data_IF_744570976241
#
_entry.id   IF_744570976241
#
_cell.length_a   1.000
_cell.length_b   1.000
_cell.length_c   1.000
_cell.angle_alpha   90.00
_cell.angle_beta   90.00
_cell.angle_gamma   90.00
#
_symmetry.space_group_name_H-M   'P 1'
#
loop_
_entity.id
_entity.type
_entity.pdbx_description
1 polymer ?
#
# COMPACT_ATOMS: atom_id res chain seq x y z
N UNK A 1 -27.23 7.19 82.26
CA UNK A 1 -25.80 8.46 81.43
C UNK A 1 -24.40 7.63 81.97
N UNK A 2 -23.93 6.71 80.89
CA UNK A 2 -22.67 6.83 80.87
C UNK A 2 -21.69 6.54 79.01
N UNK A 3 -22.50 6.58 77.92
CA UNK A 3 -22.30 6.20 76.70
C UNK A 3 -22.49 7.00 75.98
N UNK A 4 -23.08 8.49 76.13
CA UNK A 4 -23.30 8.91 74.64
C UNK A 4 -21.93 9.85 74.04
N UNK A 5 -21.09 8.80 73.97
CA UNK A 5 -19.80 9.18 73.94
C UNK A 5 -19.34 7.95 72.75
N UNK A 6 -19.97 7.81 72.02
CA UNK A 6 -19.85 6.69 71.01
C UNK A 6 -20.47 6.93 69.63
N UNK A 7 -20.55 8.44 69.38
CA UNK A 7 -20.13 8.93 68.05
C UNK A 7 -19.17 9.37 67.48
N UNK A 8 -18.57 8.90 66.60
CA UNK A 8 -17.65 9.04 65.67
C UNK A 8 -17.21 8.31 64.82
N UNK A 9 -16.88 8.35 63.97
CA UNK A 9 -15.90 7.53 63.12
C UNK A 9 -16.19 6.03 62.79
N UNK A 10 -17.86 5.39 62.07
CA UNK A 10 -17.58 4.71 61.06
C UNK A 10 -16.67 5.08 59.90
N UNK A 11 -15.54 5.52 59.95
CA UNK A 11 -15.10 6.57 58.51
C UNK A 11 -15.91 4.89 57.19
N UNK A 12 -16.45 6.18 56.31
CA UNK A 12 -16.56 5.88 54.96
C UNK A 12 -15.34 5.41 54.23
N UNK A 13 -14.66 4.07 54.61
CA UNK A 13 -13.79 3.82 53.40
C UNK A 13 -14.39 3.24 52.23
N UNK A 14 -15.20 4.38 51.26
CA UNK A 14 -15.20 4.59 50.45
C UNK A 14 -13.62 4.37 49.59
N UNK A 15 -13.04 3.02 49.25
CA UNK A 15 -12.67 2.53 47.75
C UNK A 15 -12.90 3.04 46.46
N UNK A 16 -12.81 3.84 46.58
CA UNK A 16 -13.07 4.63 44.70
C UNK A 16 -12.25 3.88 44.37
N UNK A 17 -12.54 2.25 43.65
CA UNK A 17 -12.14 1.35 42.77
C UNK A 17 -12.11 2.21 41.38
N UNK A 18 -11.27 2.83 41.64
CA UNK A 18 -10.68 3.87 40.34
C UNK A 18 -10.28 2.05 39.38
N UNK A 19 -11.17 2.44 38.35
CA UNK A 19 -11.78 0.41 37.52
C UNK A 19 -9.54 1.10 36.80
N UNK A 20 -9.13 0.13 37.36
CA UNK A 20 -7.51 0.00 36.96
C UNK A 20 -7.99 -0.66 35.09
N UNK A 21 -7.81 0.52 34.43
CA UNK A 21 -8.04 0.41 33.25
C UNK A 21 -6.81 -0.09 32.26
N UNK A 22 -6.97 -1.57 32.11
CA UNK A 22 -5.68 -2.13 31.83
C UNK A 22 -5.60 -2.44 30.31
N UNK A 23 -4.53 -2.60 29.89
CA UNK A 23 -3.91 -2.71 28.49
C UNK A 23 -4.96 -3.38 27.60
N UNK A 24 -5.55 -4.95 28.20
CA UNK A 24 -6.50 -5.92 27.43
C UNK A 24 -7.65 -4.85 27.40
N UNK A 25 -8.14 -4.18 28.36
CA UNK A 25 -9.27 -3.62 28.47
C UNK A 25 -9.66 -2.46 27.06
N UNK A 26 -8.67 -1.63 27.54
CA UNK A 26 -8.18 -0.70 26.61
C UNK A 26 -8.49 -1.19 24.91
N UNK A 27 -7.20 -2.04 24.63
CA UNK A 27 -7.49 -2.80 23.17
C UNK A 27 -8.99 -3.43 22.95
N UNK A 28 -9.32 -3.91 23.96
CA UNK A 28 -10.65 -4.83 23.77
C UNK A 28 -11.92 -3.98 23.21
N UNK A 29 -11.75 -2.71 24.08
CA UNK A 29 -12.99 -1.73 23.78
C UNK A 29 -12.74 -0.90 21.93
N UNK A 30 -11.16 -0.67 21.71
CA UNK A 30 -10.66 -0.25 20.88
C UNK A 30 -11.08 -1.47 19.78
N UNK A 31 -10.62 -2.47 19.69
CA UNK A 31 -11.59 -3.72 18.59
C UNK A 31 -12.82 -3.02 18.39
N UNK A 32 -14.12 -3.14 19.31
CA UNK A 32 -15.37 -2.91 19.36
C UNK A 32 -15.93 -1.90 18.95
N UNK A 33 -14.84 -0.70 18.97
CA UNK A 33 -15.28 0.15 18.79
C UNK A 33 -14.92 0.60 17.03
N UNK A 34 -13.95 0.26 16.72
CA UNK A 34 -13.46 -0.20 15.45
C UNK A 34 -13.98 -1.21 14.26
N UNK A 35 -14.17 -2.65 14.79
CA UNK A 35 -15.17 -3.60 14.12
C UNK A 35 -16.84 -3.01 13.48
N UNK A 36 -17.08 -1.60 15.07
CA UNK A 36 -17.98 -0.86 14.94
C UNK A 36 -18.25 0.07 13.56
N UNK A 37 -16.93 0.52 13.03
CA UNK A 37 -16.35 2.07 12.24
C UNK A 37 -16.39 3.55 13.03
N UNK A 38 -16.38 3.23 13.93
CA UNK A 38 -16.23 3.95 15.43
C UNK A 38 -14.66 4.18 15.69
N UNK A 39 -14.15 4.99 14.23
CA UNK A 39 -12.87 4.73 14.74
C UNK A 39 -12.01 6.16 15.44
N UNK A 40 -12.69 6.78 15.50
CA UNK A 40 -12.53 8.05 16.57
C UNK A 40 -12.50 7.63 17.97
N UNK A 41 -13.54 6.56 18.58
CA UNK A 41 -13.40 6.34 19.39
C UNK A 41 -12.36 5.32 20.10
N UNK A 42 -12.40 4.14 18.61
CA UNK A 42 -11.09 3.07 18.56
C UNK A 42 -9.71 3.67 19.01
N UNK A 43 -9.64 5.12 18.02
CA UNK A 43 -8.10 5.50 18.68
C UNK A 43 -7.99 5.76 19.84
N UNK A 44 -8.93 6.32 20.36
CA UNK A 44 -8.89 6.52 22.34
C UNK A 44 -8.06 5.67 22.44
N UNK A 45 -9.30 4.33 22.57
CA UNK A 45 -9.06 3.67 23.26
C UNK A 45 -7.65 2.73 22.88
N UNK A 46 -7.55 2.55 21.83
CA UNK A 46 -5.58 2.32 21.39
C UNK A 46 -4.63 3.10 22.05
N UNK A 47 -4.70 4.37 21.72
CA UNK A 47 -3.71 5.42 22.45
C UNK A 47 -3.76 5.40 23.87
N UNK A 48 -5.27 4.90 24.62
CA UNK A 48 -5.70 4.61 26.44
C UNK A 48 -4.35 3.29 26.51
N UNK A 49 -4.35 2.18 25.72
CA UNK A 49 -3.25 0.73 25.76
C UNK A 49 -2.14 1.57 25.38
N UNK A 50 -1.53 2.21 24.42
CA UNK A 50 0.15 2.05 24.30
C UNK A 50 0.41 3.10 25.50
N UNK A 51 -0.57 4.36 26.10
CA UNK A 51 -0.01 4.84 27.28
C UNK A 51 -0.04 3.83 28.32
N UNK A 52 -0.05 2.86 28.41
CA UNK A 52 -0.50 1.78 29.47
C UNK A 52 0.73 0.78 29.73
N UNK A 53 1.02 0.24 28.52
CA UNK A 53 1.92 -0.57 28.25
C UNK A 53 2.87 -0.27 26.14
N UNK A 54 3.62 0.54 25.81
CA UNK A 54 4.09 0.92 24.97
C UNK A 54 5.03 0.27 24.20
N UNK A 55 5.37 -1.07 25.05
CA UNK A 55 6.14 -2.21 24.49
C UNK A 55 5.26 -3.37 23.51
N UNK A 56 4.05 -2.76 23.42
CA UNK A 56 3.08 -4.01 22.95
C UNK A 56 2.29 -3.88 21.48
N UNK A 57 3.37 -4.70 20.56
CA UNK A 57 2.78 -4.10 19.44
C UNK A 57 1.45 -3.53 18.41
N UNK A 58 0.19 -4.72 19.33
CA UNK A 58 -1.08 -4.45 18.86
C UNK A 58 -1.53 -3.39 18.99
N UNK A 59 -0.86 -2.36 20.36
CA UNK A 59 -1.46 -1.20 20.70
C UNK A 59 -1.34 -0.34 19.37
N UNK A 60 0.19 -0.33 19.47
CA UNK A 60 0.46 0.80 18.33
C UNK A 60 0.09 0.39 17.11
N UNK A 61 0.17 -0.66 16.35
CA UNK A 61 -0.73 -1.15 15.08
C UNK A 61 -1.89 -1.01 15.06
N UNK A 62 -3.00 -1.09 15.79
CA UNK A 62 -4.48 -0.96 15.72
C UNK A 62 -4.51 0.76 16.09
N UNK A 63 -3.97 1.40 17.10
CA UNK A 63 -3.92 2.78 17.05
C UNK A 63 -3.31 3.04 15.38
N UNK A 64 -2.41 2.88 14.60
CA UNK A 64 -2.08 2.84 13.30
C UNK A 64 -3.02 2.76 12.81
N UNK A 65 -3.75 1.53 12.64
CA UNK A 65 -4.89 1.47 11.54
C UNK A 65 -6.09 2.38 11.92
N UNK A 66 -6.65 2.80 13.01
CA UNK A 66 -7.70 3.67 13.57
C UNK A 66 -7.52 5.35 12.71
N UNK A 67 -6.03 5.64 13.07
CA UNK A 67 -5.56 6.77 12.26
C UNK A 67 -5.45 6.82 11.41
N UNK A 68 -5.30 5.79 10.16
CA UNK A 68 -4.93 5.96 9.14
C UNK A 68 -6.57 5.79 8.14
N UNK A 69 -7.29 4.74 9.28
CA UNK A 69 -9.11 4.99 8.86
C UNK A 69 -9.79 5.99 9.42
N UNK A 70 -9.15 7.23 9.73
CA UNK A 70 -9.42 8.76 10.23
C UNK A 70 -8.80 9.57 8.99
N UNK A 71 -7.69 9.38 8.11
CA UNK A 71 -7.23 10.01 6.97
C UNK A 71 -5.91 10.92 7.81
N UNK A 72 -5.44 10.61 9.32
CA UNK A 72 -4.50 10.95 10.17
C UNK A 72 -3.25 9.99 9.53
N UNK A 73 -2.79 10.40 8.68
CA UNK A 73 -1.62 9.64 8.17
C UNK A 73 -0.39 9.49 8.27
N UNK A 74 -0.49 10.94 8.57
CA UNK A 74 1.67 11.62 9.53
C UNK A 74 1.39 10.59 10.70
N UNK A 75 0.17 10.79 11.69
CA UNK A 75 0.05 9.68 12.67
C UNK A 75 -0.03 8.37 12.87
N UNK A 76 -0.40 7.92 12.05
CA UNK A 76 -0.80 6.61 11.28
C UNK A 76 0.72 5.82 10.95
N UNK A 77 1.63 6.82 10.09
CA UNK A 77 3.02 5.99 9.61
C UNK A 77 3.54 6.04 10.93
N UNK A 78 4.02 7.36 12.09
CA UNK A 78 4.45 7.49 13.39
C UNK A 78 4.39 6.26 14.63
N UNK A 79 2.67 5.77 14.68
CA UNK A 79 2.73 4.38 14.91
C UNK A 79 2.92 3.22 14.64
N UNK A 80 3.05 3.02 13.16
CA UNK A 80 3.04 2.12 12.34
C UNK A 80 4.79 1.89 12.67
N UNK A 81 5.51 2.71 12.85
CA UNK A 81 7.14 2.81 13.16
C UNK A 81 7.52 2.12 14.67
N UNK A 82 6.42 2.62 15.36
CA UNK A 82 6.80 2.28 16.78
C UNK A 82 6.18 0.61 16.77
N UNK A 83 5.29 0.48 16.06
CA UNK A 83 4.87 -0.75 16.13
C UNK A 83 5.79 -1.77 15.57
N UNK A 84 6.56 -1.25 14.32
CA UNK A 84 8.19 -2.10 13.88
C UNK A 84 9.14 -1.87 15.15
N UNK A 85 9.26 -1.00 15.57
CA UNK A 85 10.72 -1.09 17.11
C UNK A 85 9.65 -2.22 17.94
N UNK A 86 8.94 -2.73 18.32
CA UNK A 86 8.29 -3.31 19.45
C UNK A 86 7.82 -4.69 18.84
N UNK A 87 8.44 -4.88 17.41
CA UNK A 87 7.21 -6.63 16.60
C UNK A 87 8.61 -7.40 16.91
N UNK A 88 8.02 -8.41 17.00
CA UNK A 88 8.54 -9.50 18.24
C UNK A 88 8.58 -10.88 16.86
N UNK A 89 8.35 -10.92 15.78
CA UNK A 89 8.36 -11.81 14.53
C UNK A 89 8.57 -11.64 13.40
N UNK A 90 8.77 -11.89 12.49
CA UNK A 90 8.50 -11.19 10.77
C UNK A 90 7.39 -10.95 10.17
N UNK A 91 5.95 -11.55 10.58
CA UNK A 91 4.80 -11.27 10.50
C UNK A 91 4.16 -10.31 10.74
N UNK A 92 4.62 -9.71 12.01
CA UNK A 92 4.14 -8.54 12.60
C UNK A 92 5.21 -7.22 11.99
N UNK A 93 6.52 -7.93 11.61
CA UNK A 93 7.21 -6.84 11.21
C UNK A 93 6.90 -6.49 9.77
N UNK A 94 6.30 -7.49 8.86
CA UNK A 94 5.98 -7.40 8.04
C UNK A 94 4.99 -6.76 7.92
N UNK A 95 3.77 -6.76 8.81
CA UNK A 95 2.71 -5.80 8.71
C UNK A 95 2.90 -4.57 9.01
N UNK A 96 3.61 -4.26 10.05
CA UNK A 96 3.66 -3.25 10.45
C UNK A 96 4.97 -2.27 9.11
N UNK A 97 5.75 -2.77 8.08
CA UNK A 97 5.88 -2.25 6.98
C UNK A 97 5.22 -1.65 6.22
N UNK A 98 4.30 -3.10 5.94
CA UNK A 98 3.15 -2.74 4.74
C UNK A 98 2.41 -1.40 5.40
N UNK A 99 2.13 -1.50 6.38
CA UNK A 99 1.00 -0.35 6.44
C UNK A 99 1.63 1.13 7.13
N UNK A 100 3.00 0.61 6.89
CA UNK A 100 3.61 1.75 6.93
C UNK A 100 3.95 2.66 5.70
N UNK A 101 4.22 1.91 4.98
CA UNK A 101 4.35 1.74 3.00
C UNK A 101 2.64 2.39 2.89
N UNK A 102 1.73 1.67 3.06
CA UNK A 102 0.52 2.43 2.93
C UNK A 102 0.06 4.07 3.36
N UNK A 103 0.79 4.17 4.45
CA UNK A 103 0.67 5.61 5.09
C UNK A 103 1.07 6.65 4.43
N UNK A 104 2.41 6.26 3.67
CA UNK A 104 3.13 7.21 3.17
C UNK A 104 2.85 7.34 1.53
N UNK A 105 2.44 6.31 1.20
CA UNK A 105 1.39 6.47 -0.28
C UNK A 105 -0.14 7.39 -0.26
N UNK A 106 -0.09 7.39 0.84
CA UNK A 106 -1.09 8.61 1.34
C UNK A 106 -1.04 9.67 1.43
N UNK A 107 0.11 10.03 1.94
CA UNK A 107 0.84 11.41 2.26
C UNK A 107 2.04 11.72 0.99
N UNK A 108 1.51 10.82 -0.53
CA UNK A 108 2.39 10.84 -1.58
C UNK A 108 4.11 11.23 -1.27
N UNK A 109 4.53 10.08 -0.28
CA UNK A 109 5.93 10.00 -0.33
C UNK A 109 6.15 8.66 -0.77
N UNK A 110 5.71 8.30 -2.10
CA UNK A 110 5.99 7.42 -3.29
C UNK A 110 7.26 6.90 -2.85
N UNK A 111 8.77 7.45 -2.48
CA UNK A 111 9.85 6.97 -2.52
C UNK A 111 10.07 5.84 -1.38
N UNK A 112 9.58 6.89 -0.55
CA UNK A 112 9.79 5.86 0.92
C UNK A 112 9.02 4.80 0.89
N UNK A 113 7.56 4.78 0.64
CA UNK A 113 6.37 3.95 0.81
C UNK A 113 7.08 2.77 -0.59
N UNK A 114 7.49 2.81 -1.06
CA UNK A 114 8.45 1.45 -2.33
C UNK A 114 9.47 1.12 -1.39
N UNK A 115 10.33 1.89 -0.51
CA UNK A 115 11.23 1.11 0.24
C UNK A 115 10.46 0.44 1.37
N UNK A 116 9.47 0.32 1.92
CA UNK A 116 8.85 -0.40 2.83
C UNK A 116 8.56 -1.73 1.94
N UNK A 117 7.29 -1.33 1.01
CA UNK A 117 7.05 -2.57 0.48
C UNK A 117 8.24 -3.04 -0.04
N UNK A 118 9.23 -2.73 -0.28
CA UNK A 118 10.73 -3.78 -1.00
C UNK A 118 10.73 -4.40 0.22
N UNK A 119 11.03 -3.96 1.79
CA UNK A 119 11.16 -4.79 2.95
C UNK A 119 10.48 -5.39 3.40
N UNK A 120 9.00 -5.53 2.97
CA UNK A 120 7.51 -6.80 3.22
C UNK A 120 8.42 -7.84 2.17
N UNK A 121 8.59 -7.38 0.64
CA UNK A 121 9.08 -8.34 -0.07
C UNK A 121 10.23 -9.21 0.02
N UNK A 122 11.03 -8.89 0.97
CA UNK A 122 12.05 -9.46 1.75
C UNK A 122 11.86 -10.79 2.50
N UNK A 123 10.72 -10.65 3.55
CA UNK A 123 10.05 -11.47 4.57
C UNK A 123 9.25 -12.24 3.59
N UNK A 124 8.22 -11.58 2.79
CA UNK A 124 7.05 -12.09 2.00
C UNK A 124 7.10 -12.11 0.68
N UNK A 125 8.49 -13.04 -0.03
CA UNK A 125 8.45 -12.56 -1.49
C UNK A 125 7.44 -12.93 -2.48
N UNK A 126 6.28 -13.66 -1.89
CA UNK A 126 5.54 -14.18 -2.56
C UNK A 126 3.76 -13.29 -2.40
N UNK A 127 4.45 -12.18 -1.87
CA UNK A 127 3.13 -10.99 -1.53
C UNK A 127 3.05 -10.36 -2.14
N UNK A 128 2.04 -10.58 -3.42
CA UNK A 128 1.65 -9.62 -4.95
C UNK A 128 0.77 -8.64 -4.63
N UNK A 129 0.36 -8.33 -3.36
CA UNK A 129 -0.39 -7.01 -2.85
C UNK A 129 0.79 -5.91 -2.30
N UNK A 130 1.69 -6.48 -1.42
CA UNK A 130 2.81 -5.33 -1.58
C UNK A 130 3.85 -5.25 -2.92
N UNK A 131 3.72 -6.71 -4.05
CA UNK A 131 4.31 -6.57 -5.12
C UNK A 131 4.01 -4.99 -5.87
N UNK A 132 2.50 -4.88 -5.91
CA UNK A 132 1.94 -4.00 -6.20
C UNK A 132 1.75 -2.99 -6.38
N UNK A 133 1.75 -2.61 -4.54
CA UNK A 133 1.76 -1.64 -4.09
C UNK A 133 3.55 -1.03 -4.49
N UNK A 134 4.54 -1.74 -4.66
CA UNK A 134 5.64 -1.57 -4.21
C UNK A 134 5.65 -0.90 -5.59
N UNK A 135 5.32 -1.65 -7.63
CA UNK A 135 5.21 -1.34 -8.70
C UNK A 135 4.10 0.38 -8.86
N UNK A 136 2.86 0.29 -8.15
CA UNK A 136 2.75 1.51 -8.15
C UNK A 136 3.23 3.04 -7.61
N UNK A 137 3.99 2.69 -6.20
CA UNK A 137 4.68 3.43 -5.24
C UNK A 137 6.11 4.25 -6.51
N UNK A 138 6.46 3.06 -7.23
CA UNK A 138 8.07 3.31 -8.59
C UNK A 138 7.48 3.92 -8.98
N UNK A 139 5.99 4.00 -9.40
CA UNK A 139 5.58 4.43 -11.04
C UNK A 139 5.35 6.36 -10.54
N UNK A 140 4.63 6.27 -9.45
CA UNK A 140 4.24 7.63 -8.86
C UNK A 140 4.99 8.71 -8.42
N UNK A 141 6.50 7.75 -7.48
CA UNK A 141 7.56 8.63 -7.65
C UNK A 141 8.61 9.08 -9.20
N UNK A 142 8.11 8.39 -10.24
CA UNK A 142 8.80 8.37 -11.54
C UNK A 142 7.83 10.19 -11.91
N UNK A 143 6.55 10.02 -11.62
CA UNK A 143 5.71 10.71 -12.24
C UNK A 143 5.79 11.99 -11.51
N UNK A 144 5.94 11.84 -10.29
CA UNK A 144 6.56 13.29 -9.34
C UNK A 144 7.63 13.92 -9.84
N UNK A 145 8.74 13.45 -10.27
CA UNK A 145 10.17 14.03 -10.46
C UNK A 145 10.45 14.68 -11.98
N UNK A 146 9.14 13.45 -12.79
CA UNK A 146 9.05 13.99 -14.10
C UNK A 146 8.39 15.79 -14.34
N UNK A 147 7.58 15.60 -12.95
CA UNK A 147 6.54 17.04 -13.12
C UNK A 147 7.50 18.29 -12.66
N UNK A 148 8.42 18.04 -11.59
CA UNK A 148 9.00 18.99 -11.10
C UNK A 148 10.23 19.07 -11.56
N UNK A 149 10.99 18.33 -12.66
CA UNK A 149 11.98 18.72 -13.55
C UNK A 149 11.49 19.44 -14.79
N UNK A 150 9.93 19.48 -14.78
CA UNK A 150 9.72 20.52 -16.07
C UNK A 150 9.33 21.62 -15.56
N UNK A 151 9.06 22.30 -14.23
CA UNK A 151 8.72 23.61 -13.62
C UNK A 151 10.26 23.89 -13.57
N UNK A 152 11.52 23.21 -13.30
CA UNK A 152 13.01 23.75 -13.52
C UNK A 152 13.60 24.63 -14.54
N UNK A 153 12.81 23.90 -15.87
CA UNK A 153 12.84 24.35 -17.33
C UNK A 153 12.89 25.81 -17.88
N UNK A 154 12.05 26.67 -16.77
CA UNK A 154 11.75 28.00 -17.70
C UNK A 154 12.58 29.50 -17.65
N UNK A 155 13.73 29.29 -18.57
CA UNK A 155 14.60 30.01 -18.30
C UNK A 155 15.69 30.26 -19.19
N UNK A 156 15.87 29.73 -20.48
CA UNK A 156 16.17 30.69 -21.58
C UNK A 156 15.89 30.28 -23.17
N UNK A 157 15.50 31.39 -23.78
CA UNK A 157 15.23 32.16 -24.61
C UNK A 157 15.73 32.49 -25.85
N UNK A 158 15.58 31.57 -26.89
CA UNK A 158 16.50 32.65 -28.43
C UNK A 158 17.32 31.05 -28.79
N UNK A 159 17.36 30.81 -30.16
CA UNK A 159 16.21 31.11 -31.22
C UNK A 159 16.67 29.77 -32.44
N UNK A 160 15.76 29.85 -33.20
CA UNK A 160 15.94 29.12 -34.82
C UNK A 160 15.46 30.56 -35.24
N UNK A 161 16.36 30.23 -36.57
CA UNK A 161 15.78 29.51 -37.66
C UNK A 161 17.22 29.41 -38.46
N UNK A 162 17.05 28.10 -38.90
CA UNK A 162 16.82 27.87 -40.82
C UNK A 162 17.20 26.58 -41.53
N UNK A 163 16.56 25.96 -42.12
CA UNK A 163 16.91 25.79 -44.00
C UNK A 163 17.64 24.03 -43.58
N UNK A 164 17.48 23.14 -44.56
CA UNK A 164 17.27 23.12 -45.75
C UNK A 164 17.11 21.26 -46.17
N UNK A 165 16.14 20.73 -47.43
CA UNK A 165 16.28 19.70 -48.09
C UNK A 165 17.03 18.49 -48.11
N UNK A 166 16.90 17.43 -48.73
CA UNK A 166 16.30 17.11 -50.40
C UNK A 166 16.07 15.88 -50.10
N UNK A 167 15.02 15.05 -51.66
CA UNK A 167 15.13 13.85 -52.42
C UNK A 167 16.09 13.05 -52.27
N UNK A 168 15.59 11.89 -52.85
CA UNK A 168 16.14 11.01 -53.97
C UNK A 168 15.85 9.31 -53.31
N UNK A 169 14.66 8.69 -53.98
CA UNK A 169 14.51 8.09 -55.35
C UNK A 169 15.57 7.10 -55.53
N UNK A 170 15.11 6.09 -56.51
CA UNK A 170 15.44 5.07 -57.46
C UNK A 170 16.25 3.80 -56.47
N UNK A 171 15.93 2.67 -57.43
CA UNK A 171 15.14 1.76 -57.74
C UNK A 171 15.47 0.46 -58.46
N UNK A 172 15.29 -0.23 -58.50
CA UNK A 172 14.81 -1.81 -59.46
C UNK A 172 15.54 -2.82 -58.48
N UNK A 173 15.46 -4.37 -58.42
CA UNK A 173 14.47 -5.26 -59.31
C UNK A 173 15.11 -6.21 -60.47
N UNK A 174 15.00 -7.39 -59.62
CA UNK A 174 14.73 -8.68 -60.29
C UNK A 174 15.98 -9.83 -60.44
N UNK A 175 15.83 -10.90 -60.18
CA UNK A 175 15.92 -12.09 -60.30
C UNK A 175 17.11 -13.24 -61.14
N UNK A 176 17.19 -14.58 -60.38
CA UNK A 176 17.98 -15.27 -60.89
C UNK A 176 18.77 -16.11 -59.89
N UNK A 177 18.11 -17.91 -59.76
CA UNK A 177 18.81 -18.81 -59.03
C UNK A 177 19.93 -19.66 -59.55
N UNK A 178 20.92 -20.46 -58.99
CA UNK A 178 20.18 -22.07 -58.15
C UNK A 178 21.17 -22.30 -57.33
N UNK A 179 20.53 -23.25 -56.07
CA UNK A 179 21.11 -24.37 -55.65
C UNK A 179 22.61 -24.54 -55.06
N UNK A 180 23.09 -24.45 -53.86
CA UNK A 180 23.13 -26.08 -53.27
C UNK A 180 23.45 -25.93 -52.07
N UNK A 181 23.20 -26.72 -50.90
CA UNK A 181 23.28 -27.89 -49.41
C UNK A 181 24.13 -26.57 -48.19
N UNK A 182 24.17 -26.46 -47.38
CA UNK A 182 23.67 -27.42 -46.38
C UNK A 182 23.42 -27.43 -44.91
N UNK A 183 22.78 -28.07 -44.19
CA UNK A 183 22.50 -28.26 -42.92
C UNK A 183 22.32 -27.05 -41.83
N UNK A 184 21.24 -26.50 -40.78
CA UNK A 184 21.47 -25.90 -40.04
C UNK A 184 20.25 -26.13 -38.52
N UNK A 185 19.98 -27.33 -38.03
CA UNK A 185 18.53 -27.08 -37.36
C UNK A 185 18.54 -25.99 -36.24
N UNK A 186 16.95 -25.70 -36.03
CA UNK A 186 15.70 -25.99 -35.40
C UNK A 186 14.56 -24.75 -34.57
N UNK A 187 13.41 -25.31 -34.63
CA UNK A 187 12.30 -25.76 -35.00
C UNK A 187 10.85 -25.15 -35.08
N UNK A 188 9.80 -25.77 -35.27
CA UNK A 188 8.74 -25.08 -35.71
C UNK A 188 7.47 -24.81 -34.30
N UNK A 189 6.80 -24.50 -34.86
CA UNK A 189 5.73 -24.04 -33.46
C UNK A 189 4.39 -25.12 -33.72
N UNK A 190 3.43 -25.42 -32.38
CA UNK A 190 2.38 -26.37 -32.22
C UNK A 190 1.71 -25.80 -33.15
N UNK A 191 -0.05 -25.57 -33.67
CA UNK A 191 -1.16 -24.96 -33.80
C UNK A 191 -2.35 -26.04 -33.59
N UNK A 192 -3.70 -24.96 -32.98
CA UNK A 192 -4.72 -25.65 -33.30
C UNK A 192 -5.77 -26.10 -31.80
N UNK A 193 -7.11 -26.33 -31.09
CA UNK A 193 -7.98 -25.17 -31.79
C UNK A 193 -8.55 -24.77 -30.53
N UNK A 194 -9.84 -23.72 -30.62
CA UNK A 194 -10.43 -23.31 -29.85
C UNK A 194 -11.88 -23.76 -29.30
N UNK A 195 -12.36 -23.34 -27.76
CA UNK A 195 -13.57 -21.81 -28.06
C UNK A 195 -13.35 -21.15 -26.72
N UNK A 196 -13.98 -19.82 -26.58
CA UNK A 196 -14.35 -18.97 -25.72
C UNK A 196 -15.56 -18.45 -24.96
N UNK A 197 -15.50 -18.18 -23.92
CA UNK A 197 -15.72 -16.30 -24.04
C UNK A 197 -15.65 -15.54 -22.65
N UNK A 198 -15.05 -13.97 -22.91
CA UNK A 198 -15.45 -12.81 -22.01
C UNK A 198 -14.41 -12.11 -22.04
N UNK A 199 -13.57 -12.06 -23.20
CA UNK A 199 -12.57 -10.91 -23.43
C UNK A 199 -13.31 -9.75 -24.62
N UNK A 200 -13.14 -8.26 -24.27
CA UNK A 200 -12.95 -7.36 -25.28
C UNK A 200 -12.74 -7.80 -26.69
N UNK A 201 -12.86 -6.85 -27.51
CA UNK A 201 -12.79 -6.70 -29.14
C UNK A 201 -11.03 -6.31 -29.11
N UNK A 202 -10.06 -7.02 -29.92
CA UNK A 202 -8.81 -6.38 -29.81
C UNK A 202 -8.60 -5.02 -29.96
N UNK A 203 -9.35 -4.36 -31.45
CA UNK A 203 -9.62 -3.13 -31.49
C UNK A 203 -9.30 -1.88 -30.10
N UNK A 204 -10.84 -2.31 -29.55
CA UNK A 204 -11.06 -1.79 -28.69
C UNK A 204 -10.23 -1.92 -27.28
N UNK A 205 -9.44 -2.81 -26.98
CA UNK A 205 -8.44 -2.86 -26.11
C UNK A 205 -7.26 -2.06 -27.11
N UNK A 206 -6.88 -1.70 -28.09
CA UNK A 206 -5.38 -1.58 -28.10
C UNK A 206 -5.94 0.38 -28.77
N UNK A 207 -7.21 0.50 -28.37
CA UNK A 207 -7.67 1.95 -28.52
C UNK A 207 -7.56 2.63 -26.95
N UNK A 208 -8.12 1.69 -26.25
CA UNK A 208 -7.41 1.80 -24.70
C UNK A 208 -6.15 1.96 -24.64
N UNK A 209 -5.41 1.40 -25.15
CA UNK A 209 -3.69 1.00 -24.61
C UNK A 209 -3.15 2.15 -25.49
N UNK A 210 -3.76 3.11 -26.56
CA UNK A 210 -3.36 4.19 -27.02
C UNK A 210 -3.94 5.47 -26.41
N UNK A 211 -5.01 5.95 -25.97
CA UNK A 211 -5.72 6.62 -25.52
C UNK A 211 -5.14 7.03 -23.75
N UNK A 212 -4.09 6.20 -23.19
CA UNK A 212 -3.51 6.68 -21.93
C UNK A 212 -1.90 6.32 -22.12
N UNK A 213 -0.95 6.76 -21.42
CA UNK A 213 0.04 6.88 -21.30
C UNK A 213 0.84 5.42 -20.84
N UNK A 214 1.43 5.05 -21.68
CA UNK A 214 1.48 3.57 -21.45
C UNK A 214 1.93 2.35 -20.30
N UNK A 215 2.69 2.97 -19.09
CA UNK A 215 2.53 1.83 -18.14
C UNK A 215 1.38 1.69 -17.59
N UNK A 216 0.55 2.57 -16.85
CA UNK A 216 -0.21 2.04 -16.14
C UNK A 216 -1.46 1.00 -16.60
N UNK A 217 -1.67 0.43 -17.82
CA UNK A 217 -3.27 0.47 -18.47
C UNK A 217 -2.97 -1.31 -17.97
N UNK A 218 -1.96 -1.85 -18.28
CA UNK A 218 -2.09 -3.62 -17.15
C UNK A 218 -2.40 -2.88 -16.05
N UNK A 219 -1.87 -2.34 -15.26
CA UNK A 219 -2.75 -2.68 -13.94
C UNK A 219 -4.02 -1.58 -13.49
N UNK A 220 -4.22 -0.40 -14.25
CA UNK A 220 -5.51 -0.10 -14.00
C UNK A 220 -6.87 -1.03 -13.79
N UNK A 221 -6.26 -2.04 -15.09
CA UNK A 221 -7.14 -3.12 -15.41
C UNK A 221 -7.25 -4.28 -14.41
N UNK A 222 -6.41 -4.62 -13.85
CA UNK A 222 -6.37 -5.58 -12.55
C UNK A 222 -7.09 -4.74 -11.17
N UNK A 223 -7.20 -3.40 -11.06
CA UNK A 223 -7.49 -3.35 -9.99
C UNK A 223 -9.02 -2.79 -9.78
N UNK A 224 -9.89 -2.40 -11.06
CA UNK A 224 -10.70 -2.57 -11.24
C UNK A 224 -12.00 -3.22 -11.41
N UNK A 225 -11.82 -4.52 -11.49
CA UNK A 225 -12.06 -5.65 -11.68
C UNK A 225 -12.42 -6.61 -10.28
N UNK A 226 -11.66 -6.48 -9.24
CA UNK A 226 -11.15 -7.31 -8.17
C UNK A 226 -12.13 -6.21 -6.70
N UNK A 227 -13.07 -6.80 -6.38
CA UNK A 227 -13.83 -6.56 -4.99
C UNK A 227 -13.28 -6.81 -4.04
N UNK A 228 -11.76 -6.42 -3.90
CA UNK A 228 -10.90 -6.74 -2.86
C UNK A 228 -10.98 -5.67 -1.71
N UNK A 229 -11.74 -5.50 -1.21
CA UNK A 229 -12.24 -4.90 0.25
C UNK A 229 -11.30 -6.16 1.36
N UNK A 230 -9.88 -6.46 1.44
CA UNK A 230 -9.09 -7.03 2.43
C UNK A 230 -9.85 -6.27 3.73
N UNK A 231 -11.16 -6.67 4.38
CA UNK A 231 -10.77 -6.17 5.80
C UNK A 231 -9.49 -7.68 6.60
N UNK A 232 -8.80 -6.36 7.07
CA UNK A 232 -7.37 -7.08 7.75
C UNK A 232 -8.56 -8.40 8.79
N UNK A 233 -8.10 -9.31 8.21
CA UNK A 233 -9.01 -10.44 9.06
C UNK A 233 -8.15 -10.33 10.74
N UNK A 234 -9.02 -9.94 11.70
CA UNK A 234 -8.05 -10.09 13.08
C UNK A 234 -8.32 -11.00 13.62
N UNK A 235 -6.73 -11.99 13.43
CA UNK A 235 -6.45 -13.75 13.98
C UNK A 235 -6.45 -13.03 15.52
N UNK A 236 -7.66 -12.81 15.72
CA UNK A 236 -8.35 -12.90 17.26
C UNK A 236 -8.53 -14.79 17.21
N UNK A 237 -8.23 -15.20 17.53
CA UNK A 237 -7.64 -16.82 17.60
C UNK A 237 -9.30 -16.89 19.34
N UNK A 238 -10.12 -17.19 18.66
CA UNK A 238 -11.17 -17.45 20.16
C UNK A 238 -10.66 -18.56 20.14
N UNK A 239 -10.69 -18.69 21.36
CA UNK A 239 -10.60 -19.77 22.17
C UNK A 239 -12.05 -20.89 22.06
#
# INVERSE_FOLDING_TARGET
MIYRLLTFFTLFFSLGVAAQDDYAVSVYEGNKAFKKGDFGQASERFLSAVTKDPSQYAGHFNLGNSLYKRALYNEAAAEYEKALSVAQDETQRANALYNHGNALMALEDFQSAAQLYKQVLKITPYDEEARRNYEIAMLKDKEQQDSEGKQGGGGQGGSDPSKQNEKSEDGKMNNGSSDSQNSGERNSSNPSNNPNPGGMPKEEQEALLNRIEGREQRTARKILNQDTYSMPQSNEKDW
#
